data_IF_115449170164
#
_entry.id   IF_115449170164
#
_cell.length_a   1.000
_cell.length_b   1.000
_cell.length_c   1.000
_cell.angle_alpha   90.00
_cell.angle_beta   90.00
_cell.angle_gamma   90.00
#
_symmetry.space_group_name_H-M   'P 1'
#
loop_
_entity.id
_entity.type
_entity.pdbx_description
1 polymer ?
#
# COMPACT_ATOMS: atom_id res chain seq x y z
N UNK A 1 -3.04 0.02 6.10
CA UNK A 1 -2.84 -0.46 4.43
C UNK A 1 -2.88 -1.76 4.52
N UNK A 2 -2.00 -2.67 4.91
CA UNK A 2 -2.32 -4.11 5.04
C UNK A 2 -3.45 -4.90 5.23
N UNK A 3 -4.65 -4.53 5.80
CA UNK A 3 -5.70 -4.70 5.94
C UNK A 3 -6.63 -4.50 4.88
N UNK A 4 -6.64 -3.37 4.54
CA UNK A 4 -7.28 -3.44 2.88
C UNK A 4 -6.63 -4.24 1.87
N UNK A 5 -5.34 -4.39 1.86
CA UNK A 5 -4.57 -5.18 0.68
C UNK A 5 -5.16 -6.86 0.62
N UNK A 6 -5.56 -7.20 2.17
CA UNK A 6 -6.21 -8.43 2.33
C UNK A 6 -7.71 -8.53 2.05
N UNK A 7 -8.69 -7.47 2.13
CA UNK A 7 -9.85 -6.96 2.30
C UNK A 7 -9.58 -7.11 0.55
N UNK A 8 -9.22 -6.37 -0.85
CA UNK A 8 -9.16 -6.36 -1.95
C UNK A 8 -8.56 -7.50 -2.70
N UNK A 9 -7.71 -8.71 -2.26
CA UNK A 9 -6.99 -9.60 -2.27
C UNK A 9 -8.08 -11.30 -2.40
N UNK A 10 -8.98 -11.15 -1.40
CA UNK A 10 -9.45 -12.15 -0.82
C UNK A 10 -8.11 -12.88 -0.41
N UNK A 11 -7.32 -12.29 0.08
CA UNK A 11 -6.06 -13.63 1.12
C UNK A 11 -5.34 -12.67 2.23
N UNK A 12 -5.36 -13.28 3.35
CA UNK A 12 -4.78 -12.67 4.35
C UNK A 12 -3.24 -12.51 4.96
N UNK A 13 -2.69 -12.94 3.68
CA UNK A 13 -1.64 -13.09 3.44
C UNK A 13 -1.14 -12.05 2.11
N UNK A 14 -1.98 -10.97 2.19
CA UNK A 14 -1.59 -10.77 0.82
C UNK A 14 -0.68 -9.04 1.33
N UNK A 15 0.29 -9.11 0.08
CA UNK A 15 0.83 -7.25 0.11
C UNK A 15 0.04 -6.80 -0.63
N UNK A 16 0.73 -5.39 -0.86
CA UNK A 16 -0.01 -4.50 -1.75
C UNK A 16 0.30 -4.59 -3.05
N UNK A 17 1.32 -5.31 -3.45
CA UNK A 17 1.39 -5.80 -4.48
C UNK A 17 -0.07 -6.91 -5.01
N UNK A 18 -0.37 -7.75 -4.27
CA UNK A 18 -0.98 -8.80 -4.30
C UNK A 18 -2.66 -8.08 -4.70
N UNK A 19 -2.82 -6.59 -3.93
CA UNK A 19 -3.93 -6.19 -4.05
C UNK A 19 -4.31 -4.75 -4.98
N UNK A 20 -3.20 -4.71 -5.91
CA UNK A 20 -2.73 -3.74 -7.27
C UNK A 20 -2.95 -4.75 -8.32
N UNK A 21 -2.92 -6.20 -8.08
CA UNK A 21 -2.80 -6.69 -9.41
C UNK A 21 -4.09 -7.92 -9.25
N UNK A 22 -4.96 -7.93 -8.39
CA UNK A 22 -6.07 -8.42 -8.48
C UNK A 22 -6.74 -7.18 -8.74
N UNK A 23 -6.69 -5.95 -8.69
CA UNK A 23 -7.52 -4.60 -9.14
C UNK A 23 -7.32 -4.47 -10.90
N UNK A 24 -6.19 -5.00 -11.31
CA UNK A 24 -5.54 -4.93 -12.56
C UNK A 24 -6.49 -5.87 -13.27
N UNK A 25 -6.08 -6.98 -12.63
CA UNK A 25 -6.79 -8.26 -13.56
C UNK A 25 -8.48 -8.15 -13.31
N UNK A 26 -9.16 -6.81 -12.52
CA UNK A 26 -10.03 -7.11 -12.91
C UNK A 26 -10.93 -5.26 -13.39
N UNK A 27 -9.79 -5.06 -14.49
CA UNK A 27 -9.89 -4.02 -15.34
C UNK A 27 -9.32 -2.35 -14.98
N UNK A 28 -8.98 -2.41 -13.61
CA UNK A 28 -8.36 -1.44 -13.47
C UNK A 28 -6.85 -1.26 -14.41
N UNK A 29 -6.95 0.65 -15.07
CA UNK A 29 -6.02 0.92 -15.87
C UNK A 29 -5.22 2.12 -14.77
N UNK A 30 -3.90 1.52 -14.52
CA UNK A 30 -3.17 2.22 -13.63
C UNK A 30 -2.00 2.45 -14.51
N UNK A 31 -1.53 3.54 -14.53
CA UNK A 31 -0.34 4.06 -15.23
C UNK A 31 1.17 3.14 -14.56
N UNK A 32 2.21 2.95 -15.25
CA UNK A 32 3.18 2.18 -14.72
C UNK A 32 4.01 2.80 -13.34
N UNK A 33 4.31 4.29 -14.01
CA UNK A 33 4.75 4.95 -12.99
C UNK A 33 4.00 4.68 -11.93
N UNK A 34 2.72 4.84 -11.47
CA UNK A 34 2.23 5.53 -10.25
C UNK A 34 2.09 3.82 -9.34
N UNK A 35 1.82 2.76 -10.47
CA UNK A 35 2.33 0.98 -9.96
C UNK A 35 3.33 1.26 -8.91
N UNK A 36 4.64 1.97 -9.62
CA UNK A 36 5.60 1.57 -9.22
C UNK A 36 6.02 2.68 -7.75
N UNK A 37 5.38 3.83 -8.29
CA UNK A 37 5.68 5.10 -7.06
C UNK A 37 4.84 4.26 -5.74
N UNK A 38 4.25 3.59 -5.64
CA UNK A 38 2.96 3.49 -5.11
C UNK A 38 3.64 1.88 -4.15
N UNK A 39 4.24 0.94 -4.87
CA UNK A 39 4.89 0.02 -4.65
C UNK A 39 6.54 0.49 -3.86
N UNK A 40 7.11 1.29 -4.68
CA UNK A 40 8.09 2.17 -3.68
C UNK A 40 8.38 2.39 -2.58
N UNK A 41 7.31 3.08 -2.14
CA UNK A 41 6.74 4.03 -0.67
C UNK A 41 6.32 3.06 0.12
N UNK A 42 5.96 1.47 -0.33
CA UNK A 42 5.08 0.57 0.53
C UNK A 42 6.42 -0.29 0.66
N UNK A 43 7.62 -0.16 -0.19
CA UNK A 43 8.92 -0.66 0.44
C UNK A 43 9.50 -0.04 1.33
N UNK A 44 9.59 1.30 1.32
CA UNK A 44 10.04 2.22 2.15
C UNK A 44 9.31 1.96 3.68
N UNK A 45 8.32 2.11 3.85
CA UNK A 45 7.20 1.41 4.92
C UNK A 45 7.40 0.31 5.70
N UNK A 46 8.30 -0.73 4.82
CA UNK A 46 8.22 -1.94 5.08
C UNK A 46 9.61 -2.89 5.38
N UNK A 47 10.29 -2.38 4.90
CA UNK A 47 12.15 -2.03 5.35
C UNK A 47 12.10 -1.82 6.63
N UNK A 48 13.26 -2.35 7.38
CA UNK A 48 13.62 -2.72 8.40
C UNK A 48 14.04 -1.67 9.50
N UNK A 49 14.37 -0.42 8.58
CA UNK A 49 14.37 1.10 9.30
C UNK A 49 13.09 2.29 9.22
N UNK A 50 12.54 1.69 8.80
CA UNK A 50 10.90 2.58 8.45
C UNK A 50 9.96 2.12 9.38
N UNK A 51 10.00 2.98 10.36
CA UNK A 51 8.89 3.33 11.23
C UNK A 51 7.72 2.52 12.21
N UNK A 52 7.98 0.79 11.45
CA UNK A 52 6.86 -0.56 12.26
C UNK A 52 7.48 -0.77 13.06
N UNK A 53 9.03 -0.59 13.80
CA UNK A 53 9.40 -1.61 14.58
C UNK A 53 10.26 -0.74 15.90
N UNK A 54 9.83 0.18 16.34
CA UNK A 54 10.68 0.63 17.51
C UNK A 54 11.32 -0.06 18.06
N UNK A 55 11.91 -1.19 18.31
CA UNK A 55 11.91 -2.67 18.61
C UNK A 55 13.34 -2.93 18.12
N UNK A 56 14.68 -2.72 17.90
CA UNK A 56 15.99 -2.80 17.73
C UNK A 56 17.13 -1.48 18.10
N UNK A 57 18.04 -1.37 19.07
CA UNK A 57 18.67 -1.00 19.33
C UNK A 57 19.63 0.09 18.51
N UNK A 58 18.77 0.07 17.32
CA UNK A 58 19.45 1.51 16.54
C UNK A 58 18.85 2.30 16.30
N UNK A 59 19.17 3.78 16.24
CA UNK A 59 18.22 4.92 15.82
C UNK A 59 17.71 4.82 14.88
N UNK A 60 16.32 5.21 14.68
CA UNK A 60 16.07 5.45 13.41
C UNK A 60 16.63 6.50 12.99
N UNK A 61 16.85 6.01 11.28
CA UNK A 61 17.57 7.58 10.65
C UNK A 61 16.09 8.09 9.73
N UNK A 62 15.10 7.63 9.96
CA UNK A 62 13.64 8.30 9.58
C UNK A 62 13.54 9.47 10.33
N UNK A 63 13.71 10.62 9.19
CA UNK A 63 13.18 11.96 10.22
C UNK A 63 11.75 12.15 10.28
N UNK A 64 11.43 13.25 11.26
CA UNK A 64 9.86 13.73 11.54
C UNK A 64 9.12 13.91 10.53
N UNK A 65 10.08 14.68 9.00
CA UNK A 65 9.00 14.78 8.09
C UNK A 65 9.16 13.47 6.69
N UNK A 66 9.57 12.55 6.67
CA UNK A 66 9.22 11.64 6.49
C UNK A 66 8.28 10.55 7.01
N UNK A 67 8.47 10.61 7.76
CA UNK A 67 7.48 9.56 9.00
C UNK A 67 6.12 10.71 8.75
N UNK A 68 6.03 12.13 8.74
CA UNK A 68 4.54 12.60 8.53
C UNK A 68 4.06 12.46 7.02
N UNK A 69 5.12 12.56 6.12
CA UNK A 69 4.67 12.37 4.75
C UNK A 69 4.34 10.88 4.59
N UNK A 70 5.15 9.54 5.01
CA UNK A 70 4.57 8.65 4.90
C UNK A 70 3.00 8.52 5.44
N UNK A 71 2.86 9.15 6.46
CA UNK A 71 1.53 8.33 7.01
C UNK A 71 0.07 8.83 6.22
N UNK A 72 0.52 10.25 5.94
CA UNK A 72 -0.50 11.09 5.02
C UNK A 72 -0.29 10.54 3.83
N UNK A 73 0.88 9.95 3.11
CA UNK A 73 0.62 8.77 2.02
C UNK A 73 -0.01 7.96 1.49
N UNK A 74 0.31 7.13 2.98
CA UNK A 74 -0.29 6.27 3.28
C UNK A 74 -2.03 5.67 3.20
N UNK A 75 -2.45 6.82 3.83
CA UNK A 75 -3.96 7.40 3.99
C UNK A 75 -4.23 7.90 2.40
N UNK A 76 -3.78 8.45 1.77
CA UNK A 76 -4.10 8.36 0.19
C UNK A 76 -3.96 7.33 -0.46
N UNK A 77 -3.19 6.41 -0.36
CA UNK A 77 -2.82 5.00 -1.01
C UNK A 77 -4.21 4.44 -0.62
N UNK A 78 -4.21 4.17 0.82
CA UNK A 78 -5.87 3.58 1.29
C UNK A 78 -6.90 4.06 0.08
N UNK A 79 -7.16 5.40 0.57
CA UNK A 79 -8.26 6.15 -0.13
C UNK A 79 -8.22 5.92 -1.64
N UNK A 80 -7.47 5.73 -1.96
CA UNK A 80 -7.32 5.45 -3.43
C UNK A 80 -7.75 4.08 -3.94
N UNK A 81 -6.79 2.98 -2.81
CA UNK A 81 -7.22 1.75 -3.56
C UNK A 81 -8.73 0.97 -3.07
N UNK A 82 -9.02 1.81 -2.22
CA UNK A 82 -11.00 1.73 -1.74
C UNK A 82 -11.69 2.40 -2.91
N UNK A 83 -11.47 3.59 -3.39
CA UNK A 83 -12.15 4.06 -4.17
C UNK A 83 -12.25 3.13 -5.70
N UNK A 84 -10.86 2.71 -6.11
CA UNK A 84 -11.21 1.79 -7.24
C UNK A 84 -11.66 0.11 -6.71
N UNK A 85 -11.55 -0.33 -5.98
CA UNK A 85 -12.29 -1.56 -5.71
C UNK A 85 -13.60 -1.39 -5.08
N UNK A 86 -14.30 -0.31 -5.11
CA UNK A 86 -15.44 -0.28 -4.90
C UNK A 86 -16.07 0.17 -6.41
N UNK A 87 -14.68 0.04 -7.92
CA UNK A 87 -15.33 -0.17 -9.79
C UNK A 87 -14.65 -1.35 -10.05
N UNK A 88 -14.24 -1.68 -9.44
CA UNK A 88 -13.31 -2.80 -9.74
C UNK A 88 -13.35 -4.31 -9.21
N UNK A 89 -13.66 -4.00 -7.93
CA UNK A 89 -14.20 -5.69 -6.82
C UNK A 89 -15.02 -6.56 -7.59
N UNK A 90 -14.90 -7.53 -6.54
CA UNK A 90 -15.58 -8.99 -6.71
C UNK A 90 -17.04 -9.00 -7.10
N UNK A 91 -17.77 -7.57 -7.39
CA UNK A 91 -19.25 -7.33 -7.59
C UNK A 91 -19.79 -6.67 -8.54
N UNK A 92 -18.97 -6.46 -9.67
CA UNK A 92 -19.80 -5.87 -10.98
C UNK A 92 -19.70 -6.73 -11.93
N UNK A 93 -20.22 -8.03 -11.53
CA UNK A 93 -20.34 -9.45 -12.07
C UNK A 93 -21.87 -9.75 -12.13
#
# INVERSE_FOLDING_TARGET
MESVCKVISGNEKAALKDALNSLIANGMNIHGSLKSAILALYGYASDEGGIRHSERDTESTVTFEEAKFMIVTCSAIVNYLVAEYGKHGAGNA
#
